data_IF_550057807084
#
_entry.id   IF_550057807084
#
_cell.length_a   1.000
_cell.length_b   1.000
_cell.length_c   1.000
_cell.angle_alpha   90.00
_cell.angle_beta   90.00
_cell.angle_gamma   90.00
#
_symmetry.space_group_name_H-M   'P 1'
#
loop_
_entity.id
_entity.type
_entity.pdbx_description
1 polymer ?
#
# COMPACT_ATOMS: atom_id res chain seq x y z
N UNK A 1 -9.76 14.62 68.83
CA UNK A 1 -9.46 13.59 67.50
C UNK A 1 -10.48 13.84 66.25
N UNK A 2 -10.13 14.98 65.03
CA UNK A 2 -10.41 14.76 64.08
C UNK A 2 -9.60 14.71 62.86
N UNK A 3 -9.42 13.70 62.15
CA UNK A 3 -8.84 13.36 61.15
C UNK A 3 -9.36 13.73 59.73
N UNK A 4 -8.20 14.20 59.47
CA UNK A 4 -8.40 15.28 57.99
C UNK A 4 -7.73 13.83 57.48
N UNK A 5 -8.34 13.32 56.21
CA UNK A 5 -8.14 12.27 55.52
C UNK A 5 -8.32 13.51 54.24
N UNK A 6 -7.03 13.67 53.20
CA UNK A 6 -6.47 13.73 52.35
C UNK A 6 -6.63 12.52 51.05
N UNK A 7 -7.40 13.07 50.03
CA UNK A 7 -7.41 12.08 48.95
C UNK A 7 -6.62 12.93 48.01
N UNK A 8 -5.15 12.69 47.77
CA UNK A 8 -4.64 12.46 46.09
C UNK A 8 -5.70 12.04 45.80
N UNK A 9 -5.86 12.48 44.68
CA UNK A 9 -6.76 11.96 43.23
C UNK A 9 -5.34 11.96 42.24
N UNK A 10 -4.88 11.12 42.22
CA UNK A 10 -3.66 10.76 41.37
C UNK A 10 -4.18 9.98 39.77
N UNK A 11 -4.76 10.54 38.91
CA UNK A 11 -5.45 10.19 37.70
C UNK A 11 -4.33 10.04 36.59
N UNK A 12 -3.83 9.17 36.30
CA UNK A 12 -2.92 8.94 35.34
C UNK A 12 -3.65 8.33 34.11
N UNK A 13 -3.95 9.43 33.44
CA UNK A 13 -4.42 9.03 31.72
C UNK A 13 -2.87 7.97 31.12
N UNK A 14 -3.45 6.59 31.58
CA UNK A 14 -2.65 5.79 30.50
C UNK A 14 -3.11 5.68 29.23
N UNK A 15 -2.72 6.27 28.37
CA UNK A 15 -2.78 6.20 26.84
C UNK A 15 -2.60 4.39 26.53
N UNK A 16 -3.36 3.78 25.73
CA UNK A 16 -3.42 2.77 25.77
C UNK A 16 -2.69 2.20 24.78
N UNK A 17 -2.02 3.29 24.03
CA UNK A 17 -1.04 3.30 22.76
C UNK A 17 0.51 3.28 23.80
N UNK A 18 1.54 2.02 23.80
CA UNK A 18 2.55 2.02 24.43
C UNK A 18 3.12 3.39 24.05
N UNK A 19 4.13 3.38 24.82
CA UNK A 19 5.36 4.25 24.53
C UNK A 19 5.86 4.33 23.36
N UNK A 20 5.32 6.17 22.96
CA UNK A 20 5.99 6.31 20.82
C UNK A 20 7.50 6.68 21.55
N UNK A 21 7.95 6.03 20.75
CA UNK A 21 9.41 6.27 20.22
C UNK A 21 9.35 7.77 19.28
N UNK A 22 10.27 8.77 19.83
CA UNK A 22 10.21 9.65 18.72
C UNK A 22 11.36 9.58 17.45
N UNK A 23 10.47 8.98 16.65
CA UNK A 23 11.22 8.86 15.27
C UNK A 23 10.68 9.79 13.70
N UNK A 24 11.09 10.26 13.28
CA UNK A 24 10.52 11.50 12.46
C UNK A 24 10.31 9.96 11.13
N UNK A 25 11.31 8.85 10.86
CA UNK A 25 10.29 8.05 10.21
C UNK A 25 10.83 6.68 10.19
N UNK A 26 9.62 5.86 10.62
CA UNK A 26 9.45 4.52 11.00
C UNK A 26 10.50 3.37 10.37
N UNK A 27 11.01 2.76 10.60
CA UNK A 27 12.16 1.69 9.89
C UNK A 27 11.27 1.31 8.66
N UNK A 28 12.46 1.12 7.76
CA UNK A 28 12.34 0.49 6.02
C UNK A 28 11.88 -0.75 5.75
N UNK A 29 10.89 -0.88 5.42
CA UNK A 29 9.80 -1.88 5.34
C UNK A 29 10.97 -3.26 4.68
N UNK A 30 10.88 -5.03 5.22
CA UNK A 30 11.57 -5.53 4.91
C UNK A 30 12.76 -5.49 6.08
N UNK A 31 12.89 -4.78 7.11
CA UNK A 31 13.85 -4.76 7.98
C UNK A 31 13.38 -5.78 9.36
N UNK A 32 11.77 -6.12 9.36
CA UNK A 32 11.44 -7.47 9.63
C UNK A 32 10.68 -8.23 9.28
N UNK A 33 10.50 -9.19 9.61
CA UNK A 33 9.41 -10.28 9.10
C UNK A 33 7.70 -9.48 9.39
N UNK A 34 6.90 -9.21 8.49
CA UNK A 34 5.47 -8.84 8.99
C UNK A 34 4.67 -10.37 9.81
N UNK A 35 4.23 -9.95 10.33
CA UNK A 35 3.36 -10.66 11.38
C UNK A 35 2.38 -11.04 10.22
N UNK A 36 1.80 -12.25 10.69
CA UNK A 36 -0.06 -12.83 9.73
C UNK A 36 -0.72 -13.37 10.77
N UNK A 37 -1.57 -12.74 10.35
CA UNK A 37 -2.94 -13.08 11.66
C UNK A 37 -3.58 -14.16 10.85
N UNK A 38 -4.27 -15.43 11.98
CA UNK A 38 -4.28 -17.07 11.57
C UNK A 38 -5.78 -16.54 11.47
N UNK A 39 -6.87 -15.88 11.91
CA UNK A 39 -8.16 -15.18 11.91
C UNK A 39 -8.80 -14.17 11.38
N UNK A 40 -9.43 -14.38 10.67
CA UNK A 40 -9.75 -12.99 10.00
C UNK A 40 -10.37 -11.20 11.53
N UNK A 41 -10.05 -10.64 10.94
CA UNK A 41 -10.22 -9.59 11.90
C UNK A 41 -11.61 -9.09 11.46
N UNK A 42 -12.11 -8.85 9.98
CA UNK A 42 -13.61 -9.02 9.58
C UNK A 42 -13.37 -10.25 8.33
N UNK A 43 -14.69 -11.16 9.17
CA UNK A 43 -14.90 -12.30 8.63
C UNK A 43 -15.33 -11.42 6.99
N UNK A 44 -15.57 -12.33 5.90
CA UNK A 44 -15.82 -12.61 4.56
C UNK A 44 -17.56 -12.04 4.64
N UNK A 45 -17.68 -11.23 4.18
CA UNK A 45 -19.57 -11.49 3.90
C UNK A 45 -20.10 -12.08 3.44
N UNK A 46 -21.03 -13.26 4.28
CA UNK A 46 -21.83 -14.27 4.01
C UNK A 46 -22.78 -13.79 2.73
N UNK A 47 -23.19 -15.19 2.20
CA UNK A 47 -23.88 -15.14 0.74
C UNK A 47 -25.75 -14.44 1.33
N UNK A 48 -26.57 -15.09 2.89
CA UNK A 48 -27.13 -14.53 3.05
C UNK A 48 -27.23 -12.73 3.41
N UNK A 49 -26.25 -12.39 3.61
CA UNK A 49 -26.16 -10.97 3.93
C UNK A 49 -26.13 -9.95 2.18
N UNK A 50 -26.32 -10.68 1.23
CA UNK A 50 -25.88 -10.26 -0.10
C UNK A 50 -27.27 -9.16 -0.81
N UNK A 51 -27.06 -8.58 -0.98
CA UNK A 51 -27.73 -7.48 -1.79
C UNK A 51 -27.98 -7.72 -3.40
N UNK A 52 -28.70 -6.99 -4.31
CA UNK A 52 -28.73 -6.84 -5.32
C UNK A 52 -27.26 -6.22 -5.78
N UNK A 53 -26.86 -5.59 -5.29
CA UNK A 53 -25.14 -5.19 -5.65
C UNK A 53 -24.27 -5.77 -5.21
N UNK A 54 -24.11 -6.51 -4.57
CA UNK A 54 -23.25 -7.74 -3.94
C UNK A 54 -23.55 -8.73 -4.90
N UNK A 55 -24.29 -9.03 -5.03
CA UNK A 55 -24.85 -10.35 -6.37
C UNK A 55 -24.29 -9.45 -7.56
N UNK A 56 -24.41 -8.29 -8.13
CA UNK A 56 -23.45 -7.55 -9.35
C UNK A 56 -22.34 -7.41 -9.37
N UNK A 57 -21.86 -7.81 -8.23
CA UNK A 57 -20.22 -7.73 -8.17
C UNK A 57 -19.79 -8.76 -8.38
N UNK A 58 -20.51 -10.19 -7.75
CA UNK A 58 -20.31 -11.57 -7.98
C UNK A 58 -20.34 -12.01 -9.35
N UNK A 59 -21.60 -11.64 -10.24
CA UNK A 59 -21.54 -11.88 -11.45
C UNK A 59 -20.26 -11.21 -12.37
N UNK A 60 -19.91 -10.02 -11.88
CA UNK A 60 -18.72 -9.45 -12.91
C UNK A 60 -17.61 -10.49 -12.19
N UNK A 61 -17.24 -10.26 -10.98
CA UNK A 61 -15.82 -10.44 -10.81
C UNK A 61 -15.60 -11.89 -10.23
N UNK A 62 -16.67 -12.62 -10.21
CA UNK A 62 -16.65 -14.25 -9.80
C UNK A 62 -17.82 -15.12 -10.40
N UNK A 63 -17.08 -14.87 -11.82
CA UNK A 63 -18.45 -15.39 -12.71
C UNK A 63 -18.33 -17.33 -13.02
N UNK A 64 -17.58 -17.67 -12.31
CA UNK A 64 -17.42 -19.30 -11.97
C UNK A 64 -17.97 -19.16 -11.02
N UNK A 65 -18.54 -18.55 -10.16
CA UNK A 65 -19.27 -18.69 -9.11
C UNK A 65 -18.62 -18.78 -7.80
N UNK A 66 -17.06 -18.85 -7.92
CA UNK A 66 -15.85 -19.09 -6.86
C UNK A 66 -15.55 -18.08 -6.19
N UNK A 67 -16.29 -17.42 -5.23
CA UNK A 67 -16.18 -15.99 -4.68
C UNK A 67 -14.96 -16.59 -3.77
N UNK A 68 -14.07 -15.78 -4.32
CA UNK A 68 -13.12 -15.60 -3.53
C UNK A 68 -12.97 -14.87 -1.70
N UNK A 69 -12.04 -14.97 -0.53
CA UNK A 69 -12.44 -14.11 0.90
C UNK A 69 -11.48 -12.93 0.24
N UNK A 70 -10.86 -12.53 -0.66
CA UNK A 70 -10.27 -11.02 -0.52
C UNK A 70 -11.93 -10.21 -1.16
N UNK A 71 -12.56 -10.73 -2.47
CA UNK A 71 -14.03 -10.38 -3.17
C UNK A 71 -15.27 -10.09 -1.44
N UNK A 72 -15.29 -11.14 -0.79
CA UNK A 72 -16.23 -10.90 -0.05
C UNK A 72 -15.97 -10.33 1.20
N UNK A 73 -14.46 -10.21 1.21
CA UNK A 73 -14.56 -9.39 2.91
C UNK A 73 -14.59 -7.92 2.39
N UNK A 74 -13.51 -7.53 1.04
CA UNK A 74 -14.22 -6.12 0.41
C UNK A 74 -15.61 -5.86 0.07
N UNK A 75 -16.23 -6.59 -0.13
CA UNK A 75 -18.08 -6.59 -0.13
C UNK A 75 -18.51 -6.32 0.82
N UNK A 76 -17.96 -5.73 2.20
CA UNK A 76 -18.65 -4.92 3.01
C UNK A 76 -18.21 -3.18 2.87
N UNK A 77 -17.69 -2.72 1.75
CA UNK A 77 -17.50 -1.58 1.25
C UNK A 77 -17.79 -1.47 -0.08
N UNK A 78 -19.06 -2.20 -0.84
CA UNK A 78 -19.46 -2.33 -2.28
C UNK A 78 -18.56 -1.16 -3.28
N UNK A 79 -18.46 -0.41 -2.87
CA UNK A 79 -17.70 0.53 -3.67
C UNK A 79 -16.62 0.37 -3.61
N UNK A 80 -15.90 0.53 -2.97
CA UNK A 80 -14.13 -0.01 -2.61
C UNK A 80 -13.82 -1.47 -3.20
N UNK A 81 -15.10 -2.22 -3.04
CA UNK A 81 -14.57 -3.63 -4.25
C UNK A 81 -14.68 -3.48 -5.42
N UNK A 82 -15.41 -2.60 -6.06
CA UNK A 82 -15.57 -2.31 -7.16
C UNK A 82 -15.02 -1.96 -7.61
N UNK A 83 -13.99 -0.79 -6.94
CA UNK A 83 -12.87 0.06 -7.59
C UNK A 83 -11.66 -0.56 -7.76
N UNK A 84 -11.31 -1.46 -6.29
CA UNK A 84 -9.67 -2.54 -6.54
C UNK A 84 -10.26 -3.65 -7.64
N UNK A 85 -11.18 -4.39 -7.79
CA UNK A 85 -11.68 -5.62 -8.54
C UNK A 85 -11.44 -4.99 -9.97
N UNK A 86 -11.74 -3.84 -10.44
CA UNK A 86 -11.43 -3.29 -11.68
C UNK A 86 -10.33 -3.00 -12.39
N UNK A 87 -9.48 -2.42 -11.22
CA UNK A 87 -8.44 -2.58 -11.81
C UNK A 87 -7.21 -3.53 -11.61
N UNK A 88 -7.59 -4.69 -10.59
CA UNK A 88 -7.02 -6.20 -10.84
C UNK A 88 -7.48 -7.01 -12.15
N UNK A 89 -8.39 -6.81 -12.60
CA UNK A 89 -9.27 -7.44 -13.65
C UNK A 89 -8.27 -6.77 -14.76
N UNK A 90 -7.98 -5.59 -14.97
CA UNK A 90 -7.45 -5.03 -15.82
C UNK A 90 -5.77 -5.22 -16.26
N UNK A 91 -5.01 -5.51 -15.02
CA UNK A 91 -3.40 -5.79 -14.73
C UNK A 91 -3.95 -7.43 -14.78
N UNK A 92 -4.67 -7.81 -14.58
CA UNK A 92 -4.95 -9.43 -14.83
C UNK A 92 -5.10 -9.81 -16.50
N UNK A 93 -6.29 -9.24 -17.38
CA UNK A 93 -6.63 -9.71 -18.34
C UNK A 93 -5.86 -8.59 -19.24
N UNK A 94 -5.66 -7.34 -19.61
CA UNK A 94 -5.36 -6.57 -20.44
C UNK A 94 -3.98 -6.18 -20.60
N UNK A 95 -3.22 -6.36 -19.37
CA UNK A 95 -1.58 -6.24 -19.24
C UNK A 95 -0.83 -6.15 -20.18
N UNK A 96 -0.31 -5.45 -20.93
CA UNK A 96 0.64 -5.64 -21.69
C UNK A 96 2.30 -6.79 -21.10
N UNK A 97 2.50 -6.44 -20.19
CA UNK A 97 3.33 -7.46 -19.52
C UNK A 97 2.79 -8.74 -19.81
N UNK A 98 3.97 -9.84 -20.22
CA UNK A 98 3.61 -11.33 -20.57
C UNK A 98 2.88 -12.04 -19.04
N UNK A 99 2.21 -13.15 -19.00
CA UNK A 99 2.14 -13.63 -17.88
C UNK A 99 3.14 -14.23 -16.78
N UNK A 100 4.41 -14.32 -17.17
CA UNK A 100 5.68 -14.54 -16.68
C UNK A 100 6.37 -13.60 -15.83
N UNK A 101 6.16 -12.50 -16.21
CA UNK A 101 6.48 -11.22 -16.06
C UNK A 101 5.73 -10.72 -14.53
N UNK A 102 4.69 -10.72 -15.00
CA UNK A 102 3.34 -10.22 -13.49
C UNK A 102 3.72 -11.37 -12.31
N UNK A 103 3.63 -12.70 -12.71
CA UNK A 103 3.71 -13.53 -11.68
C UNK A 103 4.95 -13.17 -10.61
N UNK A 104 5.91 -12.95 -11.64
CA UNK A 104 7.31 -12.69 -10.83
C UNK A 104 6.95 -11.69 -9.88
N UNK A 105 6.39 -10.43 -10.67
CA UNK A 105 6.28 -9.17 -9.51
C UNK A 105 4.83 -9.78 -8.14
N UNK A 106 3.83 -10.22 -8.88
CA UNK A 106 3.04 -10.80 -7.89
C UNK A 106 3.50 -11.27 -6.41
N UNK A 107 4.43 -12.63 -6.90
CA UNK A 107 4.49 -13.71 -6.35
C UNK A 107 5.90 -12.77 -5.26
N UNK A 108 6.80 -12.25 -5.84
CA UNK A 108 8.15 -11.38 -5.00
C UNK A 108 6.91 -10.43 -4.03
N UNK A 109 5.90 -9.89 -4.60
CA UNK A 109 5.50 -8.67 -3.38
C UNK A 109 4.82 -9.52 -2.26
N UNK A 110 3.88 -10.37 -2.91
CA UNK A 110 3.22 -11.49 -1.66
C UNK A 110 4.23 -11.95 -0.66
N UNK A 111 5.48 -12.62 -1.02
CA UNK A 111 6.61 -12.66 -0.36
C UNK A 111 7.18 -11.70 0.68
N UNK A 112 7.33 -10.53 -0.13
CA UNK A 112 7.88 -9.28 1.07
C UNK A 112 7.00 -8.56 1.76
N UNK A 113 5.66 -8.79 1.35
CA UNK A 113 4.44 -8.62 1.93
C UNK A 113 4.06 -9.21 3.27
N UNK A 114 4.52 -10.77 3.35
CA UNK A 114 4.33 -11.73 3.85
C UNK A 114 2.60 -12.04 3.72
N UNK A 115 1.99 -11.99 2.59
CA UNK A 115 0.52 -12.02 2.32
C UNK A 115 0.18 -13.63 1.74
N UNK A 116 -0.43 -14.50 2.40
CA UNK A 116 -0.52 -15.76 2.40
C UNK A 116 -1.71 -16.18 1.52
N UNK A 117 -2.50 -14.68 1.25
CA UNK A 117 -3.98 -14.96 -0.12
C UNK A 117 -3.40 -14.95 -0.93
N UNK A 118 -2.78 -13.90 -1.33
CA UNK A 118 -2.13 -13.42 -2.53
C UNK A 118 -1.28 -14.21 -2.68
N UNK A 119 -0.20 -14.95 -2.13
CA UNK A 119 1.07 -16.05 -2.57
C UNK A 119 0.25 -17.62 -3.05
N UNK A 120 -1.60 -17.68 -2.24
CA UNK A 120 -1.81 -18.91 -2.48
C UNK A 120 -2.67 -18.82 -3.90
N UNK A 121 -3.15 -17.57 -4.18
CA UNK A 121 -4.03 -17.66 -5.68
C UNK A 121 -2.75 -17.07 -6.91
N UNK A 122 -1.49 -16.72 -6.36
CA UNK A 122 -0.73 -16.21 -7.80
C UNK A 122 0.40 -17.48 -7.75
N UNK A 123 0.57 -18.30 -7.26
CA UNK A 123 1.23 -19.18 -7.28
C UNK A 123 0.85 -20.29 -8.54
N UNK A 124 -0.66 -20.67 -8.08
CA UNK A 124 -1.40 -21.24 -9.37
C UNK A 124 -1.47 -20.49 -10.91
N UNK A 125 -1.37 -19.19 -10.79
CA UNK A 125 -1.45 -18.14 -11.65
C UNK A 125 0.08 -18.52 -12.66
N UNK A 126 1.46 -18.63 -12.04
CA UNK A 126 2.43 -18.90 -12.07
C UNK A 126 2.93 -19.89 -12.76
N UNK A 127 2.49 -21.15 -11.99
CA UNK A 127 2.55 -22.10 -12.94
C UNK A 127 1.80 -22.37 -14.25
N UNK A 128 0.26 -21.90 -14.30
CA UNK A 128 0.18 -21.30 -15.35
C UNK A 128 0.92 -20.68 -16.96
N UNK A 129 1.88 -19.60 -15.93
CA UNK A 129 2.56 -18.73 -16.45
C UNK A 129 3.74 -19.14 -17.00
N UNK A 130 4.08 -20.86 -15.99
CA UNK A 130 5.38 -21.32 -16.86
C UNK A 130 6.56 -21.38 -16.17
N UNK A 131 6.27 -20.90 -14.70
CA UNK A 131 7.06 -20.92 -13.18
C UNK A 131 6.82 -22.21 -12.99
N UNK A 132 8.25 -22.73 -12.46
CA UNK A 132 8.26 -24.42 -12.16
C UNK A 132 8.00 -24.06 -10.59
N UNK A 133 8.34 -25.51 -9.67
CA UNK A 133 8.03 -25.04 -8.54
C UNK A 133 9.09 -24.76 -7.36
N UNK A 134 10.78 -24.85 -8.09
CA UNK A 134 11.56 -24.48 -7.57
C UNK A 134 12.14 -23.31 -7.78
N UNK A 135 11.16 -22.23 -9.42
CA UNK A 135 10.90 -21.08 -8.99
C UNK A 135 10.31 -20.26 -8.46
N UNK A 136 9.10 -21.17 -7.67
CA UNK A 136 8.11 -20.42 -6.76
C UNK A 136 9.14 -20.45 -5.46
N UNK A 137 9.57 -21.55 -5.07
CA UNK A 137 10.58 -21.48 -3.92
C UNK A 137 11.80 -20.58 -4.11
N UNK A 138 12.11 -20.42 -5.41
CA UNK A 138 13.40 -19.26 -5.85
C UNK A 138 13.06 -18.00 -5.30
N UNK A 139 11.78 -17.31 -5.84
CA UNK A 139 11.24 -15.94 -5.38
C UNK A 139 11.11 -15.71 -4.13
N UNK A 140 10.78 -16.78 -2.98
CA UNK A 140 11.14 -16.22 -1.63
C UNK A 140 12.75 -15.66 -1.20
N UNK A 141 13.43 -17.49 -2.27
CA UNK A 141 14.69 -16.59 -1.61
C UNK A 141 15.27 -15.32 -2.04
N UNK A 142 14.79 -14.66 -3.53
CA UNK A 142 15.04 -13.08 -3.80
C UNK A 142 15.89 -13.21 -5.34
N UNK A 143 16.08 -12.46 -5.79
CA UNK A 143 16.85 -11.73 -7.09
C UNK A 143 18.14 -12.08 -7.62
N UNK A 144 19.05 -12.20 -6.25
CA UNK A 144 20.40 -12.96 -6.98
C UNK A 144 20.37 -14.31 -6.46
N UNK A 145 19.41 -15.21 -5.90
CA UNK A 145 19.49 -16.29 -5.94
C UNK A 145 19.98 -17.12 -7.70
N UNK A 146 20.90 -18.29 -7.35
CA UNK A 146 21.19 -19.00 -8.54
C UNK A 146 19.86 -19.35 -9.51
N UNK A 147 20.55 -19.63 -10.58
CA UNK A 147 19.18 -20.30 -12.06
C UNK A 147 18.46 -19.04 -12.12
N UNK A 148 18.12 -17.74 -11.88
CA UNK A 148 17.35 -16.72 -12.59
C UNK A 148 18.38 -16.23 -14.06
N UNK A 149 17.51 -15.78 -14.95
CA UNK A 149 18.40 -14.91 -16.16
C UNK A 149 18.22 -13.96 -15.45
N UNK A 150 19.03 -12.82 -16.29
CA UNK A 150 19.12 -11.18 -15.84
C UNK A 150 17.82 -10.15 -15.79
N UNK A 151 16.95 -10.88 -16.71
CA UNK A 151 15.40 -10.02 -16.92
C UNK A 151 14.52 -10.75 -16.07
N UNK A 152 14.40 -11.69 -15.62
CA UNK A 152 13.82 -12.20 -14.55
C UNK A 152 14.10 -11.79 -13.64
N UNK A 153 15.57 -11.89 -13.05
CA UNK A 153 15.90 -11.49 -11.50
C UNK A 153 15.34 -10.27 -11.25
N UNK A 154 15.22 -9.19 -12.47
CA UNK A 154 15.23 -7.49 -12.13
C UNK A 154 13.92 -7.59 -12.01
N UNK A 155 12.81 -8.17 -12.66
CA UNK A 155 11.37 -8.34 -12.01
C UNK A 155 11.45 -8.17 -10.72
N UNK A 156 11.99 -9.38 -9.86
CA UNK A 156 12.30 -9.26 -8.22
C UNK A 156 13.00 -8.21 -7.87
N UNK A 157 13.92 -7.49 -8.16
CA UNK A 157 14.61 -6.22 -7.49
C UNK A 157 14.11 -5.20 -7.97
N UNK A 158 12.98 -5.13 -8.76
CA UNK A 158 11.89 -3.68 -9.11
C UNK A 158 10.65 -3.64 -7.60
N UNK A 159 10.15 -5.00 -7.49
CA UNK A 159 9.93 -5.29 -6.32
C UNK A 159 9.87 -5.38 -4.93
N UNK A 160 11.77 -5.62 -5.01
CA UNK A 160 12.29 -5.56 -3.90
C UNK A 160 12.58 -3.95 -3.28
N UNK A 161 12.94 -3.87 -4.38
CA UNK A 161 13.21 -1.54 -4.64
C UNK A 161 11.66 -1.02 -4.05
N UNK A 162 10.75 -1.05 -4.46
CA UNK A 162 9.49 -0.45 -4.79
C UNK A 162 8.96 -0.72 -3.25
N UNK A 163 9.29 -2.07 -2.91
CA UNK A 163 9.09 -2.47 -1.65
C UNK A 163 9.80 -1.55 -0.42
N UNK A 164 11.22 -1.64 -0.25
CA UNK A 164 12.28 -0.86 0.34
C UNK A 164 12.46 0.00 0.43
N UNK A 165 12.70 0.78 -0.65
CA UNK A 165 12.84 2.32 -0.96
C UNK A 165 11.98 3.30 -1.55
N UNK A 166 10.70 2.47 -1.62
CA UNK A 166 9.43 3.41 -2.40
C UNK A 166 10.00 3.70 -3.70
N UNK A 167 11.14 3.65 -4.62
CA UNK A 167 12.19 4.49 -5.33
C UNK A 167 12.69 3.30 -6.35
N UNK A 168 12.99 3.15 -7.60
CA UNK A 168 13.47 2.11 -8.52
C UNK A 168 15.05 2.84 -8.86
N UNK A 169 15.87 1.76 -8.80
CA UNK A 169 17.26 2.56 -9.04
C UNK A 169 17.52 2.52 -10.70
N UNK A 170 18.25 3.50 -10.95
CA UNK A 170 18.29 4.04 -12.90
C UNK A 170 19.27 2.79 -13.35
N UNK A 171 19.62 1.37 -11.89
CA UNK A 171 20.35 0.27 -13.26
C UNK A 171 19.15 -0.53 -13.12
N UNK A 172 17.77 -0.79 -12.27
CA UNK A 172 16.93 -1.44 -12.75
C UNK A 172 15.72 -1.01 -13.74
N UNK A 173 15.67 0.16 -13.84
CA UNK A 173 14.84 1.11 -14.43
C UNK A 173 15.21 0.95 -16.28
N UNK A 174 16.93 0.91 -16.21
CA UNK A 174 17.46 0.68 -17.59
C UNK A 174 17.47 -0.23 -18.12
N UNK A 175 17.50 -1.86 -16.90
CA UNK A 175 17.20 -2.72 -17.91
C UNK A 175 16.45 -2.95 -18.38
N UNK A 176 15.23 -2.93 -17.30
CA UNK A 176 13.73 -3.27 -18.04
C UNK A 176 13.51 -2.43 -19.25
N UNK A 177 14.02 -1.36 -19.53
CA UNK A 177 14.26 -0.31 -20.32
C UNK A 177 14.53 -0.99 -21.86
N UNK A 178 15.32 -2.03 -21.53
CA UNK A 178 16.03 -2.49 -22.96
C UNK A 178 14.99 -3.41 -23.74
N UNK A 179 13.34 -3.70 -22.84
CA UNK A 179 13.09 -4.78 -23.22
C UNK A 179 11.52 -4.08 -22.79
N UNK A 180 10.89 -3.50 -22.42
CA UNK A 180 9.77 -2.72 -22.24
C UNK A 180 9.82 -1.54 -23.03
N UNK A 181 8.65 -1.45 -23.69
CA UNK A 181 8.02 -0.19 -23.87
C UNK A 181 7.48 0.82 -22.71
N UNK A 182 7.11 2.03 -23.34
CA UNK A 182 6.76 3.23 -21.55
C UNK A 182 5.16 2.05 -21.04
N UNK A 183 4.58 2.06 -21.70
CA UNK A 183 3.02 1.01 -21.15
C UNK A 183 3.62 -0.30 -20.31
N UNK A 184 4.09 -1.04 -20.59
CA UNK A 184 5.14 -1.80 -19.89
C UNK A 184 5.94 -1.67 -18.86
N UNK A 185 6.60 -0.60 -18.92
CA UNK A 185 7.40 -0.04 -17.59
C UNK A 185 6.15 0.37 -16.73
N UNK A 186 5.21 1.85 -17.19
CA UNK A 186 4.14 1.89 -16.34
C UNK A 186 3.29 0.25 -15.72
N UNK A 187 3.61 -0.31 -16.85
CA UNK A 187 2.79 -1.46 -15.77
C UNK A 187 3.72 -2.17 -14.79
N UNK A 188 4.69 -2.58 -14.98
CA UNK A 188 5.43 -2.88 -14.39
C UNK A 188 5.45 -2.60 -12.37
N UNK A 189 5.86 -1.47 -12.82
CA UNK A 189 5.67 -0.42 -11.58
C UNK A 189 3.98 -1.26 -10.68
N UNK A 190 3.05 -0.78 -11.87
CA UNK A 190 1.72 -1.05 -11.51
C UNK A 190 1.09 -2.28 -10.86
N UNK A 191 1.87 -3.55 -11.23
CA UNK A 191 1.90 -4.65 -10.68
C UNK A 191 2.04 -4.71 -9.42
N UNK A 192 3.49 -4.18 -8.86
CA UNK A 192 3.89 -3.88 -7.72
C UNK A 192 3.40 -3.63 -6.90
N UNK A 193 2.84 -2.08 -7.35
CA UNK A 193 2.00 -1.04 -6.25
C UNK A 193 0.54 -1.65 -5.93
N UNK A 194 0.05 -1.84 -7.26
CA UNK A 194 -1.32 -3.17 -6.84
C UNK A 194 -1.33 -3.99 -5.66
N UNK A 195 -0.15 -4.67 -5.70
CA UNK A 195 -0.54 -5.95 -5.00
C UNK A 195 0.12 -5.48 -3.97
N UNK A 196 1.51 -4.39 -3.48
CA UNK A 196 1.06 -3.97 -1.85
C UNK A 196 -0.02 -3.56 -1.43
N UNK A 197 -0.35 -2.45 -2.12
CA UNK A 197 -2.01 -1.95 -1.75
C UNK A 197 -2.58 -2.88 -1.11
N UNK A 198 -2.74 -4.01 -2.23
CA UNK A 198 -3.73 -4.97 -1.82
C UNK A 198 -3.41 -6.00 -0.49
N UNK A 199 -1.85 -6.42 -0.22
CA UNK A 199 -1.40 -6.88 0.89
C UNK A 199 -1.78 -6.06 1.91
N UNK A 200 -1.46 -4.69 2.58
CA UNK A 200 -1.70 -3.93 3.13
C UNK A 200 -2.89 -4.25 3.88
N UNK A 201 -3.54 -3.95 2.94
CA UNK A 201 -5.41 -4.30 2.80
C UNK A 201 -5.96 -5.52 3.67
N UNK A 202 -5.44 -6.90 2.84
CA UNK A 202 -5.86 -8.00 3.20
C UNK A 202 -5.03 -9.37 4.90
N UNK A 203 -3.46 -8.03 4.92
CA UNK A 203 -3.05 -8.29 6.20
C UNK A 203 -3.93 -8.17 7.08
N UNK A 204 -3.71 -6.51 6.89
CA UNK A 204 -4.27 -5.85 8.06
C UNK A 204 -6.00 -6.44 8.33
N UNK A 205 -7.20 -6.54 7.13
CA UNK A 205 -8.28 -7.32 7.80
C UNK A 205 -7.94 -8.99 8.03
N UNK A 206 -6.76 -9.36 8.01
CA UNK A 206 -6.96 -10.67 8.23
C UNK A 206 -7.75 -11.36 7.46
N UNK A 207 -7.42 -11.41 6.00
CA UNK A 207 -8.24 -12.33 5.44
C UNK A 207 -7.09 -13.61 5.03
N UNK A 208 -7.93 -14.61 4.85
CA UNK A 208 -7.68 -15.88 4.89
C UNK A 208 -7.24 -16.18 3.38
N UNK A 209 -6.77 -17.64 3.02
CA UNK A 209 -6.19 -18.27 1.98
C UNK A 209 -7.58 -18.98 1.40
N UNK A 210 -8.38 -19.08 0.26
CA UNK A 210 -9.57 -19.76 -0.16
C UNK A 210 -9.34 -21.15 -0.04
N UNK A 211 -10.27 -21.93 0.07
CA UNK A 211 -10.16 -23.15 0.82
C UNK A 211 -9.79 -24.47 -0.54
N UNK A 212 -10.13 -23.78 -1.77
CA UNK A 212 -9.61 -24.28 -2.34
C UNK A 212 -8.04 -24.21 -3.48
N UNK A 213 -7.23 -22.96 -2.16
CA UNK A 213 -6.09 -22.75 -2.57
C UNK A 213 -4.88 -23.86 -1.88
N UNK A 214 -4.18 -24.04 -2.08
CA UNK A 214 -3.45 -24.90 -1.42
C UNK A 214 -1.69 -24.75 -1.27
N UNK A 215 -1.52 -23.83 -2.20
CA UNK A 215 0.36 -23.27 -2.14
C UNK A 215 0.13 -22.37 -0.60
N UNK A 216 0.88 -22.28 -0.20
CA UNK A 216 1.55 -21.25 1.07
C UNK A 216 2.96 -21.20 1.04
N UNK A 217 3.32 -19.46 1.68
CA UNK A 217 4.33 -18.95 1.95
C UNK A 217 5.21 -20.12 1.75
N UNK A 218 6.66 -20.09 1.17
CA UNK A 218 7.71 -20.75 1.87
C UNK A 218 8.36 -20.62 3.67
N UNK A 219 8.20 -21.82 4.36
CA UNK A 219 8.52 -21.58 5.63
C UNK A 219 10.10 -22.04 5.94
N UNK A 220 10.55 -22.01 4.86
CA UNK A 220 11.86 -22.92 4.75
C UNK A 220 13.18 -22.06 4.20
N UNK A 221 12.69 -20.95 4.34
CA UNK A 221 13.62 -19.66 3.46
C UNK A 221 13.15 -18.33 4.46
N UNK A 222 14.17 -18.20 4.59
CA UNK A 222 14.91 -16.88 6.12
C UNK A 222 14.41 -15.61 5.22
N UNK A 223 13.89 -14.99 6.15
CA UNK A 223 12.82 -13.58 5.64
C UNK A 223 13.99 -12.26 5.57
N UNK A 224 14.81 -12.43 4.40
CA UNK A 224 15.79 -11.12 4.07
C UNK A 224 14.89 -10.30 2.49
N UNK A 225 15.64 -8.89 3.10
CA UNK A 225 15.59 -7.85 1.55
C UNK A 225 16.17 -7.36 1.87
N UNK A 226 17.14 -7.69 0.86
CA UNK A 226 18.34 -7.06 0.66
C UNK A 226 18.28 -6.01 -0.61
N UNK A 227 18.24 -4.62 -0.93
CA UNK A 227 18.25 -3.88 -2.11
C UNK A 227 19.29 -2.75 -1.34
N UNK A 228 19.94 -2.24 -2.87
CA UNK A 228 20.60 -1.17 -2.87
C UNK A 228 20.65 0.30 -1.85
N UNK A 229 21.33 0.81 -1.38
CA UNK A 229 20.92 2.29 -0.75
C UNK A 229 19.74 3.26 -1.94
N UNK A 230 19.00 3.65 -1.25
CA UNK A 230 18.10 4.49 -2.09
C UNK A 230 18.63 5.56 -2.66
N UNK A 231 18.96 5.81 -4.23
CA UNK A 231 19.02 6.76 -5.10
C UNK A 231 18.92 7.88 -4.71
N UNK A 232 19.44 9.80 -4.65
CA UNK A 232 18.58 10.62 -4.46
C UNK A 232 17.28 10.74 -5.40
N UNK A 233 16.47 11.93 -5.28
CA UNK A 233 15.39 12.08 -5.68
C UNK A 233 15.61 12.59 -7.61
N UNK A 234 14.89 11.73 -8.47
CA UNK A 234 15.32 12.61 -9.64
C UNK A 234 14.85 13.91 -10.21
N UNK A 235 15.97 14.14 -10.99
CA UNK A 235 15.99 15.32 -10.86
C UNK A 235 15.36 15.77 -12.50
N UNK A 236 15.02 15.17 -13.10
CA UNK A 236 14.04 14.52 -14.49
C UNK A 236 13.26 13.42 -14.42
N UNK A 237 12.03 13.96 -15.28
CA UNK A 237 10.81 12.80 -14.97
C UNK A 237 11.73 11.56 -15.72
N UNK A 238 12.03 10.38 -15.87
CA UNK A 238 12.19 9.03 -16.16
C UNK A 238 10.63 9.17 -17.23
N UNK A 239 9.30 9.71 -16.92
CA UNK A 239 7.96 9.34 -17.48
C UNK A 239 7.76 11.34 -17.50
N UNK A 240 7.62 11.66 -18.90
CA UNK A 240 7.40 13.14 -18.76
C UNK A 240 6.15 13.67 -18.96
N UNK A 241 5.52 14.26 -18.06
CA UNK A 241 4.02 14.69 -18.33
C UNK A 241 3.12 15.07 -19.68
N UNK A 242 2.22 14.55 -20.09
CA UNK A 242 1.47 15.25 -21.76
C UNK A 242 1.64 16.76 -21.16
N UNK A 243 1.77 17.56 -22.33
CA UNK A 243 1.52 18.64 -22.33
C UNK A 243 0.07 19.04 -22.30
N UNK A 244 0.09 20.60 -21.41
CA UNK A 244 -1.77 20.74 -21.12
C UNK A 244 -1.23 21.30 -20.06
N UNK A 245 -2.66 21.42 -19.60
CA UNK A 245 -3.20 22.17 -18.25
C UNK A 245 -3.55 20.61 -17.03
N UNK A 246 -3.52 21.41 -15.84
CA UNK A 246 -3.75 20.42 -14.51
C UNK A 246 -2.56 19.78 -14.20
N UNK A 247 -2.31 19.25 -12.84
CA UNK A 247 -1.07 18.54 -12.36
C UNK A 247 -0.71 17.74 -13.14
N UNK A 248 1.04 17.56 -12.62
CA UNK A 248 1.76 16.74 -12.97
C UNK A 248 1.51 15.20 -13.61
N UNK A 249 0.95 15.22 -12.10
CA UNK A 249 0.90 13.57 -11.65
C UNK A 249 -0.31 12.80 -12.70
N UNK A 250 -1.68 13.85 -12.90
CA UNK A 250 -2.65 13.15 -13.65
C UNK A 250 -2.19 13.38 -15.13
N UNK A 251 -1.53 14.03 -15.59
CA UNK A 251 -0.40 14.40 -16.53
C UNK A 251 -0.12 13.20 -17.02
N UNK A 252 1.44 12.60 -16.40
CA UNK A 252 1.84 11.52 -16.47
C UNK A 252 1.22 10.33 -16.65
N UNK A 253 0.10 9.97 -15.70
CA UNK A 253 -0.72 8.88 -15.37
C UNK A 253 -1.18 8.46 -16.83
N UNK A 254 -1.72 9.71 -17.20
CA UNK A 254 -2.24 10.17 -19.19
C UNK A 254 -1.64 9.29 -20.09
N UNK A 255 -0.17 9.02 -20.02
CA UNK A 255 0.22 8.44 -20.78
C UNK A 255 0.05 6.98 -21.31
N UNK A 256 -0.80 6.82 -19.79
CA UNK A 256 -1.26 5.09 -19.92
C UNK A 256 -2.72 5.25 -19.97
N UNK A 257 -3.60 6.11 -20.70
CA UNK A 257 -5.22 6.52 -20.53
C UNK A 257 -5.96 4.81 -19.79
N UNK A 258 -5.49 3.91 -20.41
CA UNK A 258 -6.36 2.50 -20.30
C UNK A 258 -6.09 2.37 -18.01
N UNK A 259 -4.95 2.25 -18.33
CA UNK A 259 -4.28 2.07 -16.63
C UNK A 259 -4.85 3.63 -15.98
N UNK A 260 -4.40 4.63 -16.12
CA UNK A 260 -5.04 5.91 -15.53
C UNK A 260 -6.04 6.08 -15.40
N UNK A 261 -7.50 5.31 -16.23
CA UNK A 261 -8.42 5.36 -15.97
C UNK A 261 -9.69 3.95 -14.92
N UNK A 262 -8.76 2.84 -14.92
CA UNK A 262 -9.14 1.94 -14.17
C UNK A 262 -8.64 2.27 -12.70
N UNK A 263 -7.55 2.50 -12.52
CA UNK A 263 -7.14 3.28 -11.29
C UNK A 263 -7.45 4.62 -10.78
N UNK A 264 -7.75 5.38 -11.88
CA UNK A 264 -8.98 6.05 -10.86
C UNK A 264 -9.82 5.96 -10.13
N UNK A 265 -10.72 4.83 -10.15
CA UNK A 265 -11.42 4.03 -9.27
C UNK A 265 -11.14 4.18 -7.93
N UNK A 266 -9.97 3.80 -7.28
CA UNK A 266 -9.43 3.74 -6.34
C UNK A 266 -9.21 5.35 -6.00
N UNK A 267 -8.90 6.29 -6.59
CA UNK A 267 -8.64 7.51 -5.89
C UNK A 267 -10.35 8.17 -6.02
N UNK A 268 -11.14 8.00 -6.77
CA UNK A 268 -11.95 8.49 -6.71
C UNK A 268 -13.16 7.74 -4.77
N UNK A 269 -12.95 6.88 -5.14
CA UNK A 269 -13.14 6.33 -3.70
C UNK A 269 -12.74 7.19 -2.15
N UNK A 270 -11.24 7.23 -2.23
CA UNK A 270 -10.42 7.39 -1.37
C UNK A 270 -10.77 9.26 -1.08
N UNK A 271 -11.01 10.11 -2.38
CA UNK A 271 -11.35 11.48 -2.33
C UNK A 271 -13.14 11.79 -2.21
N UNK A 272 -13.70 10.92 -2.46
CA UNK A 272 -15.28 10.82 -3.07
C UNK A 272 -16.20 10.13 -2.41
N UNK A 273 -15.86 8.99 -2.41
CA UNK A 273 -16.82 7.98 -1.83
C UNK A 273 -16.28 7.65 0.57
N UNK A 274 -15.26 7.79 0.15
CA UNK A 274 -14.58 7.64 1.84
C UNK A 274 -15.35 8.59 3.13
N UNK A 275 -15.77 7.85 4.22
CA UNK A 275 -16.27 8.36 5.55
C UNK A 275 -15.50 9.82 5.62
N UNK A 276 -13.99 9.30 5.53
CA UNK A 276 -13.00 10.06 6.82
C UNK A 276 -13.24 11.52 6.15
N UNK A 277 -13.18 12.47 7.49
CA UNK A 277 -12.63 13.81 7.38
C UNK A 277 -11.84 14.00 6.79
N UNK A 278 -12.00 15.29 6.12
CA UNK A 278 -10.57 16.15 4.86
C UNK A 278 -9.36 15.85 5.95
N UNK A 279 -9.81 16.06 7.42
CA UNK A 279 -8.77 16.53 8.45
C UNK A 279 -7.39 14.63 8.45
N UNK A 280 -8.37 14.01 9.02
CA UNK A 280 -8.00 12.33 8.98
C UNK A 280 -7.49 11.50 7.58
N UNK A 281 -8.16 12.47 6.82
CA UNK A 281 -7.50 11.73 5.42
C UNK A 281 -6.25 12.41 4.83
N UNK A 282 -6.48 13.59 4.63
CA UNK A 282 -4.86 14.42 4.75
C UNK A 282 -4.13 14.47 5.77
N UNK A 283 -4.07 13.95 6.95
CA UNK A 283 -3.18 13.28 7.67
C UNK A 283 -2.27 11.73 7.17
N UNK A 284 -2.97 10.91 7.21
CA UNK A 284 -2.79 9.95 6.77
C UNK A 284 -1.92 10.34 5.64
N UNK A 285 -2.98 10.47 4.36
CA UNK A 285 -1.61 10.76 2.88
C UNK A 285 -0.25 11.54 3.02
N UNK A 286 -0.32 12.78 4.17
CA UNK A 286 0.72 12.88 4.01
C UNK A 286 1.87 12.53 4.91
N UNK A 287 1.29 11.85 6.06
CA UNK A 287 2.39 10.29 7.03
C UNK A 287 2.94 10.30 5.80
N UNK A 288 1.78 9.01 4.85
CA UNK A 288 2.74 7.92 4.42
C UNK A 288 3.26 8.45 2.84
N UNK A 289 3.01 9.75 2.62
CA UNK A 289 3.62 10.32 1.14
C UNK A 289 5.19 10.55 1.99
N UNK A 290 5.58 11.21 3.48
CA UNK A 290 6.68 11.42 4.21
C UNK A 290 7.37 10.28 4.79
N UNK A 291 6.66 9.16 4.61
CA UNK A 291 7.26 7.89 4.90
C UNK A 291 8.26 7.27 3.84
N UNK A 292 7.39 7.54 2.38
CA UNK A 292 7.79 7.15 0.94
C UNK A 292 9.03 7.87 0.29
N UNK A 293 9.06 8.87 1.49
CA UNK A 293 9.83 10.44 0.78
C UNK A 293 9.71 10.60 -0.86
N UNK A 294 7.92 10.29 -0.74
CA UNK A 294 7.32 11.31 -1.60
C UNK A 294 6.89 12.43 -1.98
N UNK A 295 8.00 13.16 -2.79
CA UNK A 295 7.87 15.02 -2.46
C UNK A 295 6.74 15.43 -3.20
N UNK A 296 6.85 14.98 -4.44
CA UNK A 296 5.53 15.49 -5.17
C UNK A 296 4.39 15.26 -4.25
N UNK A 297 4.27 14.19 -4.06
CA UNK A 297 2.76 13.41 -2.86
C UNK A 297 2.41 14.72 -2.02
N UNK A 298 3.61 14.86 -0.92
CA UNK A 298 3.82 15.85 0.17
C UNK A 298 3.57 17.23 -0.36
N UNK A 299 4.13 17.74 -1.46
CA UNK A 299 4.21 19.29 -1.77
C UNK A 299 2.30 19.48 -2.42
N UNK A 300 1.94 18.69 -3.21
CA UNK A 300 0.52 18.36 -3.56
C UNK A 300 -0.65 18.49 -2.28
N UNK A 301 -0.37 17.58 -1.20
CA UNK A 301 -1.68 17.85 -0.13
C UNK A 301 -1.26 18.88 0.75
N UNK A 302 0.19 18.80 0.73
CA UNK A 302 0.33 20.34 1.44
C UNK A 302 -0.49 21.30 1.38
N UNK A 303 0.00 21.52 -0.35
CA UNK A 303 -0.70 22.86 -1.25
C UNK A 303 -2.16 22.73 -1.92
N UNK A 304 -1.91 22.62 -2.82
CA UNK A 304 -2.91 22.92 -4.17
C UNK A 304 -4.07 21.91 -3.84
N UNK A 305 -3.45 20.63 -3.65
CA UNK A 305 -4.76 19.66 -3.79
C UNK A 305 -5.24 19.19 -2.39
N UNK A 306 -4.35 18.80 -1.37
CA UNK A 306 -4.75 18.22 -0.03
C UNK A 306 -5.25 20.06 0.87
N UNK A 307 -4.74 21.21 0.98
CA UNK A 307 -4.90 22.39 1.16
C UNK A 307 -4.60 21.92 2.97
N UNK A 308 -3.66 21.19 3.30
CA UNK A 308 -3.44 19.90 4.80
C UNK A 308 -3.63 21.52 5.59
N UNK A 309 -3.09 22.91 6.10
CA UNK A 309 -3.74 23.53 6.77
C UNK A 309 -4.96 24.26 6.31
N UNK A 310 -5.68 24.05 5.35
CA UNK A 310 -7.05 24.54 6.13
C UNK A 310 -7.98 23.28 6.68
N UNK A 311 -7.86 22.17 6.81
CA UNK A 311 -7.70 21.52 7.55
C UNK A 311 -7.18 21.47 8.78
N UNK A 312 -6.69 22.28 9.67
CA UNK A 312 -5.68 22.09 10.44
C UNK A 312 -4.58 21.10 11.21
N UNK A 313 -4.11 20.73 9.77
CA UNK A 313 -3.06 20.04 9.98
C UNK A 313 -1.72 20.77 9.76
N UNK A 314 -0.54 20.46 10.62
CA UNK A 314 0.50 21.08 10.70
C UNK A 314 1.66 20.96 9.92
N UNK A 315 2.65 20.33 8.68
CA UNK A 315 3.24 19.95 7.57
C UNK A 315 4.21 19.39 8.86
N UNK A 316 5.15 20.11 9.50
CA UNK A 316 6.21 19.94 10.08
C UNK A 316 5.65 18.74 11.34
N UNK A 317 4.79 18.83 11.87
CA UNK A 317 4.45 18.17 13.09
C UNK A 317 3.96 16.65 12.10
N UNK A 318 3.55 16.54 11.02
CA UNK A 318 3.37 14.75 10.67
C UNK A 318 4.57 14.23 10.08
N UNK A 319 5.74 14.98 9.36
CA UNK A 319 7.07 14.34 9.72
C UNK A 319 8.01 14.54 10.89
N UNK A 320 7.49 15.31 11.77
CA UNK A 320 8.30 14.81 13.53
C UNK A 320 7.72 13.59 13.48
N UNK A 321 6.31 12.84 13.07
CA UNK A 321 5.37 11.88 13.47
C UNK A 321 5.19 11.91 14.20
N UNK A 322 4.37 10.30 15.45
CA UNK A 322 2.87 10.31 16.52
C UNK A 322 3.64 10.66 18.04
N UNK A 323 5.21 11.10 17.94
CA UNK A 323 5.73 11.65 19.09
C UNK A 323 5.98 12.96 19.35
N UNK A 324 5.62 13.79 18.06
CA UNK A 324 5.26 14.94 18.20
C UNK A 324 4.46 15.49 19.41
N UNK A 325 4.73 16.63 20.06
CA UNK A 325 3.62 17.60 20.81
C UNK A 325 2.79 18.28 19.92
N UNK A 326 1.45 18.14 20.29
CA UNK A 326 0.26 18.68 19.96
C UNK A 326 -0.55 17.83 19.31
N UNK A 327 -0.47 16.46 19.29
CA UNK A 327 -1.73 15.31 18.62
C UNK A 327 -2.44 15.33 19.94
N UNK A 328 -4.07 15.19 19.09
CA UNK A 328 -4.86 14.16 19.71
C UNK A 328 -4.77 12.79 20.21
N UNK A 329 -5.25 12.54 20.66
CA UNK A 329 -4.64 10.62 21.34
C UNK A 329 -5.50 9.85 19.57
N UNK A 330 -6.58 10.43 19.18
CA UNK A 330 -6.46 9.92 17.89
C UNK A 330 -5.44 10.45 16.61
N UNK A 331 -5.35 11.13 16.57
CA UNK A 331 -4.45 11.69 15.72
C UNK A 331 -2.98 10.63 15.37
N UNK A 332 -2.97 10.51 16.95
CA UNK A 332 -1.44 9.91 16.92
C UNK A 332 -1.70 8.28 16.85
N UNK A 333 -2.96 7.35 16.67
CA UNK A 333 -3.52 6.12 16.29
C UNK A 333 -3.32 6.17 14.47
N UNK A 334 -4.01 7.35 14.09
CA UNK A 334 -3.76 7.16 12.58
C UNK A 334 -2.31 7.72 12.21
N UNK A 335 -1.32 8.37 12.58
CA UNK A 335 0.00 8.22 12.47
C UNK A 335 0.28 7.26 12.65
N UNK A 336 0.68 6.28 13.82
CA UNK A 336 0.72 5.00 13.83
C UNK A 336 0.34 3.85 12.80
N UNK A 337 -1.32 3.86 12.63
CA UNK A 337 -1.64 2.97 11.60
C UNK A 337 -0.93 3.13 10.06
N UNK A 338 -0.31 4.87 9.92
CA UNK A 338 0.33 4.85 8.47
C UNK A 338 1.94 4.66 8.85
N UNK A 339 2.89 4.59 9.40
CA UNK A 339 3.82 4.24 9.95
C UNK A 339 3.66 2.39 10.22
N UNK A 340 2.71 1.61 10.24
CA UNK A 340 2.78 0.31 10.45
C UNK A 340 2.36 -0.16 9.09
N UNK A 341 1.53 0.60 8.12
CA UNK A 341 1.32 -0.04 7.42
C UNK A 341 2.42 0.38 6.22
N UNK A 342 3.48 1.11 6.13
CA UNK A 342 4.51 1.68 5.63
C UNK A 342 5.11 -0.06 6.07
N UNK A 343 5.68 -0.01 7.88
CA UNK A 343 7.28 -0.67 7.91
C UNK A 343 6.53 -1.90 7.46
N UNK A 344 5.37 -2.71 7.98
CA UNK A 344 4.94 -4.04 8.17
C UNK A 344 3.82 -4.39 7.31
N UNK A 345 3.36 -3.87 6.67
CA UNK A 345 2.49 -4.18 5.21
C UNK A 345 1.05 -4.59 6.15
N UNK A 346 1.12 -4.48 7.24
CA UNK A 346 0.20 -5.11 8.13
C UNK A 346 -0.51 -3.67 9.71
N UNK A 347 -1.49 -3.93 10.32
CA UNK A 347 -1.26 -2.55 11.48
C UNK A 347 -1.47 -3.83 12.72
N UNK A 348 -0.95 -3.52 13.49
CA UNK A 348 -0.78 -4.62 15.19
C UNK A 348 -1.81 -4.80 15.51
N UNK A 349 -2.44 -5.34 16.46
CA UNK A 349 -4.02 -5.54 17.34
C UNK A 349 -4.03 -4.52 18.33
N UNK A 350 -3.16 -4.08 18.72
CA UNK A 350 -3.28 -2.52 19.52
C UNK A 350 -3.49 -1.54 18.52
N UNK A 351 -2.79 -1.85 17.53
CA UNK A 351 -3.73 -0.18 16.67
C UNK A 351 -4.70 -0.86 16.45
N UNK A 352 -4.97 -1.69 15.81
CA UNK A 352 -6.25 -2.13 14.96
C UNK A 352 -7.46 -1.87 16.67
N UNK A 353 -7.20 -2.40 17.91
CA UNK A 353 -7.71 -2.18 18.39
C UNK A 353 -8.09 -0.47 18.88
N UNK A 354 -6.89 0.07 18.48
CA UNK A 354 -7.12 1.69 19.04
C UNK A 354 -8.21 2.57 17.81
N UNK A 355 -7.82 1.68 16.71
CA UNK A 355 -8.72 2.71 15.44
C UNK A 355 -10.32 2.31 15.52
N UNK A 356 -10.56 1.15 15.91
CA UNK A 356 -11.82 0.38 16.20
C UNK A 356 -12.54 0.62 17.24
N UNK A 357 -11.75 1.32 18.04
CA UNK A 357 -12.72 1.97 19.02
C UNK A 357 -13.39 2.86 18.89
N UNK A 358 -13.17 4.28 17.62
CA UNK A 358 -13.42 5.27 17.18
C UNK A 358 -13.99 5.42 16.00
N UNK A 359 -13.41 4.42 15.08
CA UNK A 359 -13.82 4.01 13.84
C UNK A 359 -15.10 2.59 13.77
N UNK A 360 -15.78 3.23 12.53
CA UNK A 360 -16.36 1.72 12.50
C UNK A 360 -16.04 0.72 11.13
N UNK A 361 -16.53 -0.30 10.58
CA UNK A 361 -15.92 -1.25 9.92
C UNK A 361 -15.71 -0.53 8.39
N UNK A 362 -16.53 0.48 8.26
CA UNK A 362 -16.17 0.88 6.66
C UNK A 362 -15.17 2.25 6.92
N UNK A 363 -15.18 3.22 7.94
CA UNK A 363 -14.33 4.01 8.56
C UNK A 363 -12.58 3.51 8.46
N UNK A 364 -12.58 2.68 9.07
CA UNK A 364 -11.80 1.94 9.71
C UNK A 364 -11.19 0.88 8.08
N UNK A 365 -11.80 0.69 7.39
CA UNK A 365 -11.40 0.26 5.52
C UNK A 365 -11.05 1.29 4.90
N UNK A 366 -11.90 2.44 5.03
CA UNK A 366 -11.36 3.82 4.33
C UNK A 366 -10.27 4.31 5.02
N UNK A 367 -9.40 3.86 5.97
CA UNK A 367 -8.36 4.46 6.45
C UNK A 367 -7.33 3.50 6.39
N UNK A 368 -7.86 2.66 6.05
CA UNK A 368 -6.38 1.50 5.80
C UNK A 368 -6.22 1.74 4.17
N UNK A 369 -7.22 1.69 3.82
CA UNK A 369 -7.53 2.42 1.86
C UNK A 369 -7.11 3.47 1.85
N UNK A 370 -6.51 4.15 2.57
CA UNK A 370 -5.99 5.60 2.24
C UNK A 370 -4.82 5.41 2.43
N UNK A 371 -4.16 4.84 3.31
CA UNK A 371 -2.42 4.64 3.52
C UNK A 371 -2.55 4.01 2.25
N UNK A 372 -2.89 3.08 1.84
CA UNK A 372 -2.73 1.92 1.22
C UNK A 372 -2.44 2.65 -0.09
N UNK A 373 -3.48 3.03 -0.57
CA UNK A 373 -3.77 4.31 -1.66
C UNK A 373 -2.40 4.79 -2.30
N UNK A 374 -2.05 5.78 -1.35
CA UNK A 374 -0.80 6.96 -1.38
C UNK A 374 -0.13 6.25 -0.97
N UNK A 375 0.63 5.11 -0.45
CA UNK A 375 1.41 4.11 -0.42
C UNK A 375 1.52 4.10 -2.16
N UNK A 376 1.19 3.13 -2.91
CA UNK A 376 0.64 2.93 -4.27
C UNK A 376 1.00 4.30 -5.26
N UNK A 377 0.33 5.46 -5.04
CA UNK A 377 1.02 6.40 -5.63
C UNK A 377 2.26 7.23 -5.46
N UNK A 378 2.72 6.96 -4.02
CA UNK A 378 4.49 7.47 -3.49
C UNK A 378 4.98 6.82 -4.57
N UNK A 379 5.32 5.09 -4.23
CA UNK A 379 6.04 4.59 -5.34
C UNK A 379 6.42 4.95 -6.67
N UNK A 380 5.06 4.91 -7.30
CA UNK A 380 4.35 5.43 -9.00
C UNK A 380 5.29 7.11 -9.05
N UNK A 381 4.86 7.97 -8.27
CA UNK A 381 5.55 8.88 -8.40
C UNK A 381 7.10 9.30 -7.99
N UNK A 382 7.75 8.65 -7.07
CA UNK A 382 9.03 7.90 -7.45
C UNK A 382 9.95 7.47 -8.56
N UNK A 383 9.24 6.39 -8.84
CA UNK A 383 9.78 5.70 -9.96
C UNK A 383 9.34 6.66 -11.27
N UNK A 384 8.77 7.06 -11.28
CA UNK A 384 8.78 8.20 -12.68
C UNK A 384 9.17 9.33 -12.77
N UNK A 385 9.53 9.97 -11.40
CA UNK A 385 10.53 11.09 -11.59
C UNK A 385 9.88 12.04 -11.92
N UNK A 386 8.09 12.24 -10.75
CA UNK A 386 7.00 13.28 -11.19
C UNK A 386 7.39 14.61 -10.22
N UNK A 387 7.85 15.89 -11.21
CA UNK A 387 8.09 16.78 -10.60
C UNK A 387 7.49 17.54 -9.60
N UNK A 388 8.14 18.50 -8.79
CA UNK A 388 7.26 19.56 -8.23
C UNK A 388 7.12 20.84 -9.31
N UNK A 389 6.57 21.71 -8.76
CA UNK A 389 7.12 23.10 -9.09
C UNK A 389 7.86 23.83 -7.95
N UNK A 390 8.56 24.73 -8.93
CA UNK A 390 9.21 25.61 -7.96
C UNK A 390 8.64 26.43 -6.82
N UNK A 391 7.36 26.75 -7.29
CA UNK A 391 6.36 27.20 -5.56
C UNK A 391 5.97 26.15 -5.06
N UNK A 392 6.00 24.98 -5.41
CA UNK A 392 5.60 24.17 -4.16
C UNK A 392 6.52 23.51 -2.98
N UNK A 393 5.70 23.29 -2.00
CA UNK A 393 6.34 23.08 -0.33
C UNK A 393 6.91 21.68 -0.71
N UNK A 394 8.11 21.45 -0.61
CA UNK A 394 8.81 20.58 -0.63
C UNK A 394 8.85 19.61 1.23
N UNK A 395 9.67 18.47 1.11
CA UNK A 395 9.69 17.93 1.94
C UNK A 395 10.52 18.97 2.89
N UNK A 396 10.31 19.15 4.29
CA UNK A 396 10.27 19.83 5.95
C UNK A 396 11.85 18.97 5.73
N UNK A 397 12.57 20.09 6.23
CA UNK A 397 14.17 19.23 6.48
C UNK A 397 13.83 19.19 8.12
N UNK A 398 14.23 17.75 8.45
CA UNK A 398 13.96 17.45 10.03
C UNK A 398 15.36 16.55 10.07
N UNK A 399 15.75 16.44 11.05
CA UNK A 399 16.91 15.33 11.83
C UNK A 399 16.08 14.15 11.81
#
# INVERSE_FOLDING_TARGET
>A
MKRFCACLFLSMLVSPVGQVIAQSRPDAPGSREPVRLTTPRIAPLPESEWTDRHRALVREYAPDGRVGNALSTLMHVPELAEAVMRFDRFLEQESALEPRHRSLLLLRTAWLTHNQYQWSVFASNGRAAGLTDAELRRIAVGPDADGWDDFDATHLRLADELYRNSYVSDQTWTTLGVRYNLLQMMEAVANVNQSTLLAMMLNSLGVQPNDWTTDRLPTDVAYRVAVPEREPPLVNPRIAPLEGRGIRVTRTFGRHPRLSAVQGGTYNFVLGASPLTDHDRELLILRIGWNCQAEYEWAKHVGSVGRARDHGLEPRLIAQGPGADGWSPFSVTLLILADELYRDAAVSNETWDAITADFDTRETISALMTVSTYRLVSMSLNAFGVQILETDEGLPDIP
#
